data_IF_564566546978
#
_entry.id   IF_564566546978
#
_cell.length_a   1.000
_cell.length_b   1.000
_cell.length_c   1.000
_cell.angle_alpha   90.00
_cell.angle_beta   90.00
_cell.angle_gamma   90.00
#
_symmetry.space_group_name_H-M   'P 1'
#
loop_
_entity.id
_entity.type
_entity.pdbx_description
1 polymer ?
#
# COMPACT_ATOMS: atom_id res chain seq x y z
N UNK A 1 7.67 -48.44 -0.07
CA UNK A 1 6.98 -49.21 1.62
C UNK A 1 6.94 -47.94 2.47
N UNK A 2 5.91 -47.60 3.16
CA UNK A 2 6.08 -46.46 3.83
C UNK A 2 6.83 -46.94 4.87
N UNK A 3 7.42 -45.56 5.45
CA UNK A 3 8.76 -45.55 6.75
C UNK A 3 7.84 -45.72 7.89
N UNK A 4 7.86 -46.82 8.72
CA UNK A 4 7.57 -46.80 9.91
C UNK A 4 7.63 -45.86 10.96
N UNK A 5 7.35 -44.94 11.18
CA UNK A 5 8.33 -43.56 12.20
C UNK A 5 7.25 -43.85 13.60
N UNK A 6 6.89 -44.86 13.86
CA UNK A 6 6.79 -45.72 15.10
C UNK A 6 8.62 -45.76 15.52
N UNK A 7 9.75 -46.30 14.65
CA UNK A 7 10.77 -46.52 14.92
C UNK A 7 11.61 -46.04 14.61
N UNK A 8 12.90 -45.55 15.16
CA UNK A 8 14.21 -44.76 15.02
C UNK A 8 14.32 -44.82 13.56
N UNK A 9 14.39 -43.37 12.99
CA UNK A 9 14.53 -43.60 12.05
C UNK A 9 16.02 -43.26 11.20
N UNK A 10 16.45 -43.73 10.07
CA UNK A 10 17.98 -43.95 9.89
C UNK A 10 18.57 -42.62 9.13
N UNK A 11 18.26 -41.67 9.08
CA UNK A 11 18.18 -40.45 8.52
C UNK A 11 17.79 -39.42 9.06
N UNK A 12 18.20 -38.34 9.15
CA UNK A 12 18.10 -36.70 10.25
C UNK A 12 18.71 -35.82 9.83
N UNK A 13 18.03 -35.21 9.85
CA UNK A 13 18.61 -33.78 9.39
C UNK A 13 18.85 -32.63 10.60
N UNK A 14 20.29 -32.50 11.05
CA UNK A 14 20.76 -31.82 11.84
C UNK A 14 21.52 -30.47 12.08
N UNK A 15 21.51 -29.63 13.01
CA UNK A 15 22.02 -28.37 12.72
C UNK A 15 23.22 -27.82 13.63
N UNK A 16 23.98 -27.58 13.22
CA UNK A 16 25.36 -27.13 13.79
C UNK A 16 25.21 -25.25 14.07
N UNK A 17 24.80 -24.56 15.80
CA UNK A 17 25.05 -23.93 16.02
C UNK A 17 27.19 -23.20 15.41
N UNK A 18 27.53 -23.66 15.73
CA UNK A 18 29.05 -23.02 15.80
C UNK A 18 29.19 -22.76 14.34
N UNK A 19 28.89 -23.98 13.11
CA UNK A 19 29.31 -23.81 11.82
C UNK A 19 28.23 -23.38 11.09
N UNK A 20 26.70 -22.62 12.11
CA UNK A 20 25.68 -22.32 11.33
C UNK A 20 25.01 -22.91 10.19
N UNK A 21 25.39 -24.61 9.81
CA UNK A 21 25.17 -25.40 8.52
C UNK A 21 24.60 -26.38 9.29
N UNK A 22 22.92 -26.89 8.36
CA UNK A 22 22.58 -28.09 7.86
C UNK A 22 23.26 -29.13 7.89
N UNK A 23 23.36 -30.63 8.12
CA UNK A 23 23.41 -31.40 7.70
C UNK A 23 22.62 -32.68 7.72
N UNK A 24 22.95 -33.41 6.67
CA UNK A 24 21.85 -35.11 7.02
C UNK A 24 22.98 -36.01 7.42
N UNK A 25 22.81 -36.78 8.39
CA UNK A 25 23.69 -37.80 8.63
C UNK A 25 22.53 -39.01 9.52
N UNK A 26 23.36 -39.80 9.82
CA UNK A 26 22.99 -40.97 10.65
C UNK A 26 22.85 -40.73 11.81
N UNK A 27 22.21 -41.20 12.94
CA UNK A 27 22.04 -40.47 14.21
C UNK A 27 23.28 -41.68 14.86
N UNK A 28 23.98 -40.88 15.71
CA UNK A 28 25.27 -41.43 16.61
C UNK A 28 24.62 -42.20 17.65
N UNK A 29 23.84 -41.12 18.77
CA UNK A 29 22.98 -40.99 19.34
C UNK A 29 21.62 -40.63 19.28
N UNK A 30 20.92 -42.15 19.60
CA UNK A 30 19.40 -42.04 20.14
C UNK A 30 18.97 -42.00 21.61
N UNK A 31 17.94 -41.22 21.71
CA UNK A 31 17.44 -41.00 23.49
C UNK A 31 16.37 -41.20 23.14
N UNK A 32 15.84 -42.29 23.73
CA UNK A 32 14.27 -42.33 24.18
C UNK A 32 13.64 -41.24 25.16
N UNK A 33 12.84 -40.45 24.48
CA UNK A 33 12.04 -39.38 24.97
C UNK A 33 10.69 -39.71 25.01
N UNK A 34 10.30 -40.53 25.75
CA UNK A 34 8.73 -40.66 26.16
C UNK A 34 7.55 -39.61 26.24
N UNK A 35 8.42 -38.29 26.71
CA UNK A 35 7.46 -37.10 26.64
C UNK A 35 7.24 -36.55 25.17
N UNK A 36 7.99 -36.95 24.16
CA UNK A 36 7.23 -36.61 23.06
C UNK A 36 5.73 -37.45 22.87
N UNK A 37 4.95 -37.06 22.46
CA UNK A 37 3.95 -37.76 21.82
C UNK A 37 3.45 -38.36 20.35
N UNK A 38 4.59 -37.40 19.51
CA UNK A 38 4.46 -37.81 18.11
C UNK A 38 5.43 -38.48 17.63
N UNK A 39 6.69 -38.84 18.45
CA UNK A 39 8.01 -39.45 18.05
C UNK A 39 8.99 -39.27 19.08
N UNK A 40 9.02 -40.55 19.69
CA UNK A 40 9.76 -40.80 21.23
C UNK A 40 11.08 -40.98 21.06
N UNK A 41 11.51 -40.47 20.06
CA UNK A 41 12.76 -40.78 19.96
C UNK A 41 13.52 -39.16 19.99
N UNK A 42 14.96 -38.33 20.78
CA UNK A 42 15.69 -37.36 20.42
C UNK A 42 17.20 -38.34 19.66
N UNK A 43 17.26 -37.29 18.57
CA UNK A 43 18.36 -37.79 17.88
C UNK A 43 19.71 -36.78 18.04
N UNK A 44 20.82 -37.48 17.92
CA UNK A 44 22.07 -36.29 18.09
C UNK A 44 23.32 -36.65 16.99
N UNK A 45 23.61 -36.50 16.46
CA UNK A 45 24.77 -36.39 15.43
C UNK A 45 25.94 -35.70 15.58
N UNK A 46 27.30 -35.93 15.79
CA UNK A 46 28.36 -34.91 15.88
C UNK A 46 28.56 -34.31 14.28
N UNK A 47 29.12 -32.97 14.34
CA UNK A 47 29.29 -32.11 12.93
C UNK A 47 30.13 -32.50 12.20
N UNK A 48 29.90 -33.25 10.69
CA UNK A 48 31.27 -33.18 10.40
C UNK A 48 32.31 -32.41 10.02
N UNK A 49 32.45 -31.52 10.73
CA UNK A 49 33.38 -30.22 10.38
C UNK A 49 34.08 -29.66 11.67
N UNK A 50 33.35 -29.61 12.51
CA UNK A 50 33.91 -29.39 14.10
C UNK A 50 33.59 -30.52 15.18
N UNK A 51 33.17 -31.43 14.63
CA UNK A 51 32.65 -32.74 15.70
C UNK A 51 31.55 -32.45 16.63
N UNK A 52 31.58 -31.43 17.01
CA UNK A 52 30.53 -30.80 18.29
C UNK A 52 29.10 -31.46 18.31
N UNK A 53 28.45 -32.28 18.81
CA UNK A 53 27.10 -32.66 19.11
C UNK A 53 26.11 -31.69 18.92
N UNK A 54 25.48 -32.30 17.90
CA UNK A 54 24.37 -31.47 17.04
C UNK A 54 23.12 -32.07 17.74
N UNK A 55 21.41 -31.29 18.31
CA UNK A 55 20.80 -31.85 17.89
C UNK A 55 19.62 -31.88 16.55
N UNK A 56 18.71 -32.90 16.48
CA UNK A 56 17.79 -32.97 15.69
C UNK A 56 17.30 -31.02 15.29
N UNK A 57 16.92 -30.81 14.03
CA UNK A 57 16.42 -29.54 13.28
C UNK A 57 14.86 -29.46 13.93
N UNK A 58 14.30 -28.42 14.04
CA UNK A 58 12.99 -28.14 15.00
C UNK A 58 12.00 -27.89 14.24
N UNK A 59 12.62 -27.72 12.59
CA UNK A 59 11.60 -27.75 11.57
C UNK A 59 11.21 -29.16 11.09
N UNK A 60 12.45 -30.63 10.77
CA UNK A 60 12.09 -31.35 11.14
C UNK A 60 11.13 -32.34 11.94
N UNK A 61 11.70 -32.01 13.37
CA UNK A 61 11.28 -32.33 14.20
C UNK A 61 9.12 -32.08 14.13
N UNK A 62 8.94 -30.48 13.16
CA UNK A 62 7.61 -30.60 13.09
C UNK A 62 6.67 -30.94 12.14
N UNK A 63 7.67 -31.37 11.34
CA UNK A 63 7.54 -32.44 10.00
C UNK A 63 6.68 -33.75 10.64
N UNK A 64 7.44 -34.30 11.12
CA UNK A 64 7.30 -35.32 11.83
C UNK A 64 5.95 -35.40 13.02
N UNK A 65 5.89 -34.54 13.40
CA UNK A 65 4.46 -34.10 14.51
C UNK A 65 3.41 -33.58 12.85
N UNK A 66 3.40 -33.02 12.16
CA UNK A 66 2.48 -32.72 11.04
C UNK A 66 2.43 -33.99 10.27
N UNK A 67 3.08 -34.95 9.92
CA UNK A 67 2.65 -36.01 9.29
C UNK A 67 2.13 -37.10 10.18
N UNK A 68 2.09 -37.56 11.64
CA UNK A 68 1.60 -38.08 12.76
C UNK A 68 0.33 -37.72 12.75
N UNK A 69 -0.07 -36.38 12.60
CA UNK A 69 -1.32 -35.67 12.91
C UNK A 69 -1.99 -35.73 11.14
N UNK A 70 -1.85 -36.40 9.84
CA UNK A 70 -2.31 -36.21 9.09
C UNK A 70 -3.55 -36.87 8.74
N UNK A 71 -4.64 -35.97 8.61
CA UNK A 71 -5.62 -35.91 8.52
C UNK A 71 -6.16 -36.13 7.13
N UNK A 72 -6.14 -37.39 6.45
CA UNK A 72 -5.97 -37.80 4.69
C UNK A 72 -7.09 -39.13 4.41
N UNK A 73 -7.42 -39.79 3.78
CA UNK A 73 -7.78 -41.19 3.15
C UNK A 73 -6.68 -42.48 3.82
N UNK A 74 -6.53 -43.15 4.83
CA UNK A 74 -5.19 -43.80 4.51
C UNK A 74 -6.09 -45.13 4.14
N UNK A 75 -6.88 -45.80 3.53
CA UNK A 75 -7.40 -46.94 2.45
C UNK A 75 -6.59 -46.68 1.02
N UNK A 76 -6.19 -47.08 -0.02
CA UNK A 76 -6.22 -47.35 -1.03
C UNK A 76 -7.47 -46.45 -1.84
N UNK A 77 -8.62 -47.01 -1.79
CA UNK A 77 -10.10 -46.93 -1.87
C UNK A 77 -10.00 -45.49 -1.92
N UNK A 78 -9.87 -45.13 -0.47
CA UNK A 78 -9.84 -42.89 -0.29
C UNK A 78 -8.83 -42.56 -1.09
N UNK A 79 -7.99 -42.98 -1.17
CA UNK A 79 -6.53 -42.22 -1.88
C UNK A 79 -7.25 -42.13 -3.43
N UNK A 80 -7.59 -43.15 -3.64
CA UNK A 80 -8.40 -43.10 -5.04
C UNK A 80 -9.20 -42.01 -5.67
N UNK A 81 -10.68 -42.29 -4.33
CA UNK A 81 -11.36 -41.28 -4.57
C UNK A 81 -10.98 -39.72 -4.05
N UNK A 82 -10.25 -39.61 -3.67
CA UNK A 82 -9.56 -37.80 -3.10
C UNK A 82 -8.89 -37.93 -4.29
N UNK A 83 -7.62 -38.91 -5.30
CA UNK A 83 -7.27 -38.22 -6.45
C UNK A 83 -8.07 -38.22 -7.17
N UNK A 84 -9.06 -38.47 -7.26
CA UNK A 84 -10.42 -38.56 -8.42
C UNK A 84 -10.93 -36.78 -8.30
N UNK A 85 -11.76 -37.07 -6.92
CA UNK A 85 -12.25 -35.70 -6.37
C UNK A 85 -11.19 -34.34 -6.71
N UNK A 86 -9.77 -34.52 -7.32
CA UNK A 86 -8.93 -33.65 -7.47
C UNK A 86 -8.65 -33.62 -8.91
N UNK A 87 -9.16 -34.45 -9.86
CA UNK A 87 -8.84 -34.01 -11.01
C UNK A 87 -9.77 -33.44 -11.47
N UNK A 88 -9.36 -32.27 -12.59
CA UNK A 88 -10.05 -31.50 -12.93
C UNK A 88 -10.14 -30.22 -12.07
N UNK A 89 -9.31 -29.98 -10.67
CA UNK A 89 -9.69 -29.24 -9.89
C UNK A 89 -7.81 -28.39 -9.96
N UNK A 90 -7.64 -27.25 -9.72
CA UNK A 90 -8.79 -26.26 -9.34
C UNK A 90 -9.51 -26.07 -10.67
N UNK A 91 -10.93 -25.93 -10.81
CA UNK A 91 -11.48 -24.66 -12.16
C UNK A 91 -11.07 -23.50 -12.78
N UNK A 92 -11.17 -22.96 -13.43
CA UNK A 92 -10.65 -21.51 -14.08
C UNK A 92 -10.98 -20.69 -12.61
N UNK A 93 -12.45 -20.61 -12.43
CA UNK A 93 -13.50 -20.24 -11.38
C UNK A 93 -12.74 -20.13 -9.98
N UNK A 94 -12.20 -21.77 -9.68
CA UNK A 94 -11.78 -21.76 -8.07
C UNK A 94 -10.64 -21.24 -8.03
N UNK A 95 -9.54 -21.53 -9.51
CA UNK A 95 -8.45 -20.92 -9.38
C UNK A 95 -8.73 -18.96 -8.97
N UNK A 96 -9.89 -18.33 -9.79
CA UNK A 96 -9.67 -16.98 -9.30
C UNK A 96 -10.17 -16.77 -7.70
N UNK A 97 -11.25 -17.55 -7.50
CA UNK A 97 -11.25 -17.62 -5.90
C UNK A 97 -10.56 -18.25 -4.65
N UNK A 98 -9.52 -19.19 -5.10
CA UNK A 98 -7.73 -19.53 -4.51
C UNK A 98 -6.80 -18.39 -4.52
N UNK A 99 -7.10 -17.83 -5.46
CA UNK A 99 -6.09 -16.28 -6.01
C UNK A 99 -6.53 -14.94 -5.18
N UNK A 100 -7.63 -15.14 -4.39
CA UNK A 100 -7.90 -14.04 -2.94
C UNK A 100 -7.56 -14.77 -1.80
N UNK A 101 -7.46 -16.28 -1.99
CA UNK A 101 -6.68 -16.32 -1.25
C UNK A 101 -4.99 -16.78 -0.64
N UNK A 102 -4.73 -16.87 -1.94
CA UNK A 102 -3.20 -16.86 -1.91
C UNK A 102 -2.68 -15.20 -2.36
N UNK A 103 -3.05 -14.50 -1.83
CA UNK A 103 -3.15 -13.16 -1.75
C UNK A 103 -2.45 -12.61 -0.22
N UNK A 104 -2.61 -13.48 0.55
CA UNK A 104 -1.93 -13.56 1.93
C UNK A 104 -0.51 -14.37 1.77
N UNK A 105 0.02 -14.58 0.55
CA UNK A 105 1.18 -15.51 0.59
C UNK A 105 2.31 -15.80 -0.94
N UNK A 106 1.36 -14.77 -2.06
CA UNK A 106 2.15 -14.69 -3.43
C UNK A 106 3.73 -14.40 -3.20
N UNK A 107 3.92 -15.21 -4.18
CA UNK A 107 5.53 -14.71 -4.83
C UNK A 107 5.60 -12.94 -5.01
N UNK A 108 4.63 -12.10 -4.75
CA UNK A 108 5.00 -10.83 -4.73
C UNK A 108 4.16 -10.46 -3.35
N UNK A 109 3.91 -10.88 -2.72
CA UNK A 109 3.71 -10.24 -1.60
C UNK A 109 4.17 -9.51 -0.92
N UNK A 110 4.64 -8.27 -0.75
CA UNK A 110 5.49 -7.31 0.23
C UNK A 110 4.85 -7.22 1.47
N UNK A 111 5.59 -7.75 2.19
CA UNK A 111 5.07 -7.49 3.73
C UNK A 111 5.09 -6.00 4.13
N UNK A 112 3.93 -5.56 4.03
CA UNK A 112 3.48 -4.45 4.37
C UNK A 112 3.92 -3.76 5.93
N UNK A 113 5.13 -3.06 5.78
CA UNK A 113 6.07 -2.47 6.84
C UNK A 113 5.27 -1.48 7.14
N UNK A 114 3.98 -1.85 8.29
CA UNK A 114 3.57 -0.73 8.84
C UNK A 114 4.07 0.01 9.73
N UNK A 115 3.85 1.20 9.79
CA UNK A 115 4.34 2.36 10.59
C UNK A 115 3.83 1.84 12.03
N UNK A 116 5.25 1.03 12.73
CA UNK A 116 4.69 1.10 14.56
C UNK A 116 4.05 2.25 15.10
N UNK A 117 3.32 1.66 15.61
CA UNK A 117 2.27 3.05 16.69
C UNK A 117 3.41 3.41 17.73
N UNK A 118 3.88 4.91 17.57
CA UNK A 118 4.88 5.56 19.01
C UNK A 118 4.02 6.57 18.98
N UNK A 119 3.07 6.72 20.49
CA UNK A 119 2.58 7.71 20.69
C UNK A 119 3.73 8.74 20.89
N UNK A 120 3.44 9.64 20.41
CA UNK A 120 3.93 11.48 20.32
C UNK A 120 5.47 10.91 19.74
N UNK A 121 5.95 9.88 19.16
CA UNK A 121 6.97 9.90 18.07
C UNK A 121 6.97 10.50 16.82
N UNK A 122 6.00 10.82 16.78
CA UNK A 122 5.66 11.87 15.36
C UNK A 122 5.60 13.02 14.89
N UNK A 123 5.90 14.08 14.58
CA UNK A 123 5.77 15.27 14.44
C UNK A 123 4.18 15.81 14.56
N UNK A 124 3.39 15.17 13.96
CA UNK A 124 1.65 15.20 14.01
C UNK A 124 1.03 14.70 14.89
N UNK A 125 1.88 13.88 15.88
CA UNK A 125 1.12 13.11 17.42
C UNK A 125 0.51 14.66 18.22
N UNK A 126 1.10 15.58 18.40
CA UNK A 126 0.52 16.54 19.29
C UNK A 126 -0.85 17.06 18.94
N UNK A 127 -0.75 17.29 17.73
CA UNK A 127 -2.20 17.56 17.19
C UNK A 127 -3.33 16.57 16.71
N UNK A 128 -3.22 15.41 16.89
CA UNK A 128 -3.83 14.19 16.41
C UNK A 128 -5.08 13.73 17.51
N UNK A 129 -6.35 13.58 16.48
CA UNK A 129 -7.47 13.66 17.49
C UNK A 129 -7.54 11.97 17.97
N UNK A 130 -6.74 11.31 17.78
CA UNK A 130 -6.78 9.61 18.01
C UNK A 130 -6.29 9.45 20.00
N UNK A 131 -7.34 8.66 20.05
CA UNK A 131 -6.57 9.02 22.07
C UNK A 131 -5.76 8.19 21.77
N UNK A 132 -4.88 8.81 22.96
CA UNK A 132 -3.35 7.88 22.97
C UNK A 132 -3.38 6.85 23.36
N UNK A 133 -4.31 6.74 24.80
CA UNK A 133 -4.79 4.97 24.91
C UNK A 133 -5.08 4.40 23.72
N UNK A 134 -6.02 4.56 23.10
CA UNK A 134 -6.43 3.95 22.24
C UNK A 134 -4.77 3.50 21.20
N UNK A 135 -4.03 4.78 20.95
CA UNK A 135 -2.96 4.53 20.02
C UNK A 135 -2.39 3.73 20.18
N UNK A 136 -1.58 3.47 21.44
CA UNK A 136 -0.62 2.49 22.24
C UNK A 136 -0.71 1.09 22.18
N UNK A 137 -2.29 0.69 22.26
CA UNK A 137 -2.95 -1.06 21.77
C UNK A 137 -2.97 -1.49 20.37
N UNK A 138 -2.86 -0.33 20.00
CA UNK A 138 -3.07 -0.67 18.00
C UNK A 138 -1.15 -0.97 17.46
N UNK A 139 -1.07 -2.05 16.96
CA UNK A 139 -0.34 -2.87 16.24
C UNK A 139 0.89 -1.76 15.31
N UNK A 140 0.00 -0.48 14.78
CA UNK A 140 0.51 0.66 14.14
C UNK A 140 -0.49 1.90 14.24
N UNK A 141 0.68 2.95 13.52
CA UNK A 141 -0.50 4.10 13.06
C UNK A 141 -1.43 4.33 12.45
N UNK A 142 -2.62 4.49 13.28
CA UNK A 142 -4.42 4.43 12.04
C UNK A 142 -3.69 5.40 11.43
N UNK A 143 -3.66 6.37 11.71
CA UNK A 143 -3.30 7.67 10.70
C UNK A 143 -2.58 7.64 9.58
N UNK A 144 -1.66 7.01 9.44
CA UNK A 144 -0.73 7.15 8.76
C UNK A 144 -0.93 5.57 7.74
N UNK A 145 -1.16 4.21 8.32
CA UNK A 145 -1.59 3.61 8.03
C UNK A 145 -2.98 3.85 7.12
N UNK A 146 -3.58 4.69 7.29
CA UNK A 146 -4.38 5.33 6.27
C UNK A 146 -4.08 5.96 5.20
N UNK A 147 -3.51 6.51 5.20
CA UNK A 147 -2.88 7.71 3.82
C UNK A 147 -1.92 6.51 2.98
N UNK A 148 -1.10 5.85 4.44
CA UNK A 148 -0.96 4.86 3.52
C UNK A 148 -1.44 3.99 1.88
N UNK A 149 -2.36 3.32 3.16
CA UNK A 149 -3.62 2.21 2.09
C UNK A 149 -4.17 3.37 0.75
N UNK A 150 -4.23 4.02 1.06
CA UNK A 150 -4.97 4.91 0.02
C UNK A 150 -4.28 5.30 -1.04
N UNK A 151 -3.19 5.62 -0.83
CA UNK A 151 -2.03 5.56 -1.78
C UNK A 151 -1.89 4.15 -2.25
N UNK A 152 -1.54 3.26 -1.61
CA UNK A 152 -1.31 1.93 -2.21
C UNK A 152 -2.51 1.45 -3.17
N UNK A 153 -3.89 1.74 -2.47
CA UNK A 153 -5.23 1.36 -3.32
C UNK A 153 -5.18 2.24 -4.45
N UNK A 154 -5.02 3.28 -4.82
CA UNK A 154 -5.10 4.40 -5.73
C UNK A 154 -4.18 4.16 -6.87
N UNK A 155 -3.32 3.69 -6.59
CA UNK A 155 -1.52 2.91 -7.46
C UNK A 155 -2.08 1.95 -8.19
N UNK A 156 -2.74 1.08 -7.14
CA UNK A 156 -3.13 -0.55 -8.20
C UNK A 156 -4.10 -0.41 -8.84
N UNK A 157 -5.85 0.54 -8.44
CA UNK A 157 -6.70 0.80 -9.17
C UNK A 157 -6.32 1.86 -10.33
N UNK A 158 -4.94 2.09 -10.51
CA UNK A 158 -4.93 3.49 -11.12
C UNK A 158 -5.76 4.43 -11.79
N UNK A 159 -6.51 4.59 -10.82
CA UNK A 159 -7.16 5.68 -10.59
C UNK A 159 -6.98 6.48 -9.54
N UNK A 160 -6.23 7.81 -10.07
CA UNK A 160 -5.80 9.22 -9.29
C UNK A 160 -6.85 9.75 -8.38
N UNK A 161 -7.99 9.54 -9.16
CA UNK A 161 -9.11 10.67 -8.38
C UNK A 161 -9.42 10.31 -6.84
N UNK A 162 -9.07 9.00 -6.51
CA UNK A 162 -9.31 8.73 -5.09
C UNK A 162 -8.27 9.83 -4.01
N UNK A 163 -7.13 10.59 -5.14
CA UNK A 163 -6.04 11.38 -4.04
C UNK A 163 -6.13 12.94 -4.27
N UNK A 164 -7.03 13.69 -5.49
CA UNK A 164 -7.65 14.33 -5.71
C UNK A 164 -7.58 15.48 -4.28
N UNK A 165 -8.38 14.78 -2.78
CA UNK A 165 -8.62 15.62 -1.97
C UNK A 165 -7.42 15.93 -1.17
N UNK A 166 -6.55 14.72 -1.03
CA UNK A 166 -4.92 14.76 -0.72
C UNK A 166 -4.37 15.92 -1.35
N UNK A 167 -4.32 15.96 -2.68
CA UNK A 167 -3.45 16.66 -3.39
C UNK A 167 -3.63 18.10 -3.46
N UNK A 168 -4.99 18.41 -3.41
CA UNK A 168 -5.60 19.81 -3.12
C UNK A 168 -5.50 20.70 -1.94
N UNK A 169 -5.70 19.30 -0.86
CA UNK A 169 -5.18 20.36 0.52
C UNK A 169 -3.65 20.23 0.48
N UNK A 170 -2.67 19.39 -0.03
CA UNK A 170 -1.75 19.69 0.09
C UNK A 170 -1.14 20.82 -0.54
N UNK A 171 -1.84 21.34 -1.89
CA UNK A 171 -2.04 22.66 -2.75
C UNK A 171 -2.13 23.83 -2.07
N UNK A 172 -2.72 23.71 -1.80
CA UNK A 172 -3.82 24.55 -0.82
C UNK A 172 -2.44 25.27 0.10
N UNK A 173 -2.25 24.08 1.55
CA UNK A 173 -1.48 24.52 2.44
C UNK A 173 -0.07 24.73 1.65
N UNK A 174 0.44 24.50 0.76
CA UNK A 174 1.76 25.08 0.14
C UNK A 174 1.94 26.67 -0.01
N UNK A 175 0.37 26.99 -0.71
CA UNK A 175 0.08 28.34 -1.20
C UNK A 175 -0.47 28.79 0.11
N UNK A 176 -0.91 28.76 1.22
CA UNK A 176 -0.93 29.40 2.29
C UNK A 176 0.04 30.02 2.68
N UNK A 177 1.30 28.88 2.72
CA UNK A 177 2.93 29.25 3.34
C UNK A 177 3.74 29.94 2.43
N UNK A 178 3.24 29.91 1.40
CA UNK A 178 3.67 31.31 0.09
C UNK A 178 3.06 32.60 0.69
N UNK A 179 2.05 32.61 0.83
CA UNK A 179 0.98 33.84 1.19
C UNK A 179 1.51 34.50 2.34
N UNK A 180 1.95 33.84 3.45
CA UNK A 180 2.44 34.34 4.82
C UNK A 180 3.68 34.62 4.42
N UNK A 181 4.69 33.86 3.61
CA UNK A 181 5.93 34.39 3.17
C UNK A 181 6.17 35.69 2.77
N UNK A 182 4.84 35.66 1.89
CA UNK A 182 4.83 37.30 1.15
C UNK A 182 4.09 38.16 1.85
N UNK A 183 3.41 37.57 3.21
CA UNK A 183 2.79 38.65 3.89
C UNK A 183 4.07 39.23 4.94
N UNK A 184 4.81 38.14 5.43
CA UNK A 184 6.26 38.50 6.03
C UNK A 184 6.75 39.81 5.64
N UNK A 185 7.61 39.19 4.09
CA UNK A 185 7.94 40.04 3.36
C UNK A 185 7.40 42.00 3.14
N UNK A 186 6.09 41.94 2.92
CA UNK A 186 5.66 43.04 3.08
C UNK A 186 5.39 43.64 4.67
N UNK A 187 5.35 42.66 5.72
CA UNK A 187 5.54 43.28 6.62
C UNK A 187 7.23 44.04 7.57
N UNK A 188 8.20 43.15 6.91
CA UNK A 188 9.54 43.53 7.34
C UNK A 188 9.63 44.66 5.99
N UNK A 189 9.24 44.68 5.15
CA UNK A 189 9.55 45.65 4.09
C UNK A 189 11.16 44.99 3.32
N UNK A 190 11.54 45.93 2.35
CA UNK A 190 12.59 45.48 1.38
C UNK A 190 13.91 45.22 2.61
N UNK A 191 13.88 45.93 4.01
CA UNK A 191 15.40 46.28 4.25
C UNK A 191 15.54 45.03 5.45
N UNK A 192 16.31 44.08 5.05
CA UNK A 192 17.20 43.77 6.50
C UNK A 192 18.10 44.86 6.95
N UNK A 193 18.85 45.69 7.79
CA UNK A 193 19.50 46.26 7.94
C UNK A 193 20.74 45.70 8.83
N UNK A 194 22.01 45.30 7.83
CA UNK A 194 22.65 44.92 8.58
C UNK A 194 23.77 46.03 9.29
N UNK A 195 24.52 45.50 10.53
CA UNK A 195 25.02 46.65 11.26
C UNK A 195 26.69 46.71 11.22
N UNK A 196 27.26 47.48 10.24
CA UNK A 196 29.09 46.98 10.12
C UNK A 196 29.36 46.80 11.21
N UNK A 197 30.40 46.23 11.73
CA UNK A 197 31.44 45.84 12.48
C UNK A 197 32.87 46.16 12.08
N UNK A 198 33.72 46.56 13.01
CA UNK A 198 34.95 46.84 12.91
C UNK A 198 36.08 46.25 13.24
N UNK A 199 36.86 45.61 13.29
CA UNK A 199 37.73 45.06 14.13
C UNK A 199 38.84 45.90 14.71
N UNK A 200 38.84 46.29 15.69
CA UNK A 200 39.87 47.41 16.08
C UNK A 200 41.17 46.39 16.11
N UNK A 201 42.57 46.73 16.13
CA UNK A 201 44.05 46.01 16.29
C UNK A 201 44.05 45.62 17.24
N UNK A 202 43.26 45.46 18.45
CA UNK A 202 43.34 44.58 20.02
C UNK A 202 42.28 43.47 20.03
N UNK A 203 41.44 43.57 18.59
CA UNK A 203 40.75 42.25 18.68
C UNK A 203 39.29 42.50 18.98
N UNK A 204 39.31 43.78 19.52
CA UNK A 204 37.51 43.79 20.24
C UNK A 204 36.60 44.76 18.36
N UNK A 205 35.42 43.68 18.47
CA UNK A 205 34.10 44.50 17.72
C UNK A 205 33.74 45.52 18.06
N UNK A 206 33.77 46.65 16.93
CA UNK A 206 33.48 47.62 17.32
C UNK A 206 32.40 48.10 16.18
N UNK A 207 31.00 48.44 17.13
CA UNK A 207 29.77 48.67 15.58
C UNK A 207 30.27 50.24 15.14
N UNK A 208 30.35 50.51 13.76
CA UNK A 208 30.42 51.89 13.36
C UNK A 208 29.43 52.99 13.34
N UNK A 209 29.29 53.63 14.21
CA UNK A 209 28.48 54.80 14.28
C UNK A 209 29.43 56.22 14.10
N UNK A 210 28.64 57.05 13.06
CA UNK A 210 28.28 58.19 12.98
C UNK A 210 27.32 59.41 13.85
N UNK A 211 28.01 60.25 14.27
CA UNK A 211 27.35 61.26 14.77
C UNK A 211 26.66 62.36 13.80
N UNK A 212 25.52 62.67 13.48
CA UNK A 212 24.73 63.48 12.91
C UNK A 212 25.07 64.93 13.56
N UNK A 213 24.90 66.19 12.82
CA UNK A 213 25.34 67.36 13.43
C UNK A 213 24.57 68.21 14.83
N UNK A 214 23.21 67.57 14.93
CA UNK A 214 22.27 67.49 15.81
C UNK A 214 22.73 66.99 17.28
N UNK A 215 23.98 66.11 17.72
CA UNK A 215 24.63 65.61 18.42
C UNK A 215 23.81 64.52 18.84
N UNK A 216 22.70 63.55 17.91
CA UNK A 216 22.61 62.31 18.37
C UNK A 216 23.19 61.15 17.26
N UNK A 217 23.63 59.94 18.03
CA UNK A 217 24.50 59.01 17.67
C UNK A 217 23.59 57.53 16.76
N UNK A 218 24.13 57.75 15.60
CA UNK A 218 23.58 56.81 14.48
C UNK A 218 24.41 55.69 14.19
N UNK A 219 23.98 54.28 13.81
CA UNK A 219 24.67 53.44 13.34
C UNK A 219 24.45 53.17 11.86
N UNK A 220 26.07 53.34 11.39
CA UNK A 220 26.02 53.21 9.81
C UNK A 220 25.46 51.67 9.20
N UNK A 221 24.76 51.70 8.28
CA UNK A 221 24.04 50.45 8.13
C UNK A 221 24.27 50.44 6.76
N UNK A 222 25.22 49.58 5.91
CA UNK A 222 25.89 49.84 4.72
C UNK A 222 25.12 48.94 3.57
N UNK A 223 24.15 47.89 3.76
CA UNK A 223 23.96 46.61 2.96
C UNK A 223 22.26 46.77 3.24
N UNK A 224 22.05 47.21 1.92
CA UNK A 224 20.78 47.08 1.63
C UNK A 224 20.30 45.89 0.97
N UNK A 225 20.43 44.63 1.39
CA UNK A 225 20.18 43.41 0.93
C UNK A 225 18.52 42.63 0.59
N UNK A 226 18.17 42.75 -0.38
CA UNK A 226 16.96 42.23 -0.60
C UNK A 226 16.78 40.99 0.22
N UNK A 227 15.25 41.07 0.67
CA UNK A 227 14.90 40.27 1.74
C UNK A 227 15.61 38.85 1.70
N UNK A 228 16.30 38.06 2.52
CA UNK A 228 17.08 36.50 2.41
C UNK A 228 15.88 35.49 1.95
N UNK A 229 14.15 35.72 2.09
CA UNK A 229 13.44 35.18 1.57
C UNK A 229 13.06 34.85 0.48
N UNK A 230 13.36 36.09 -0.44
CA UNK A 230 13.14 35.79 -1.76
C UNK A 230 13.99 35.32 -2.79
N UNK A 231 15.00 34.79 -2.55
CA UNK A 231 15.51 33.59 -3.58
C UNK A 231 15.02 32.25 -3.09
N UNK A 232 14.71 31.67 -1.79
CA UNK A 232 14.44 30.84 -1.59
C UNK A 232 12.74 30.55 -1.98
N UNK A 233 11.96 31.75 -2.25
CA UNK A 233 10.83 31.85 -2.65
C UNK A 233 10.77 31.45 -4.38
N UNK A 234 11.51 32.15 -5.12
CA UNK A 234 11.77 32.18 -5.99
C UNK A 234 12.53 30.49 -6.95
N UNK A 235 13.06 30.00 -5.77
CA UNK A 235 13.44 29.09 -6.11
C UNK A 235 12.37 27.66 -5.96
N UNK A 236 11.77 27.80 -4.76
CA UNK A 236 10.71 27.08 -4.53
C UNK A 236 9.07 27.00 -5.68
N UNK A 237 9.38 28.25 -6.04
CA UNK A 237 8.05 28.49 -7.39
C UNK A 237 8.62 28.20 -9.04
N UNK A 238 9.30 28.26 -8.95
CA UNK A 238 10.30 27.41 -10.27
C UNK A 238 10.41 26.21 -10.29
N UNK A 239 10.66 25.60 -9.12
CA UNK A 239 10.75 23.95 -8.88
C UNK A 239 9.38 23.06 -8.95
N UNK A 240 8.71 23.70 -8.19
CA UNK A 240 6.87 23.48 -8.21
C UNK A 240 6.37 23.45 -9.08
N UNK A 241 6.84 24.37 -10.16
CA UNK A 241 5.82 24.13 -11.44
C UNK A 241 4.49 25.08 -11.13
N UNK A 242 4.89 26.65 -10.30
CA UNK A 242 3.87 27.01 -9.86
C UNK A 242 4.25 28.64 -10.35
N UNK A 243 4.03 28.46 -10.94
CA UNK A 243 4.44 29.53 -12.77
C UNK A 243 3.17 30.21 -12.43
N UNK A 244 2.71 31.29 -13.14
CA UNK A 244 1.27 31.66 -13.75
C UNK A 244 0.95 30.79 -14.99
N UNK A 245 2.34 30.14 -14.94
CA UNK A 245 1.81 29.74 -16.76
C UNK A 245 1.23 28.24 -16.47
N UNK A 246 1.72 27.61 -15.35
CA UNK A 246 1.54 25.92 -14.91
C UNK A 246 0.24 26.38 -14.24
N UNK A 247 -0.02 27.45 -14.07
CA UNK A 247 -1.31 26.98 -13.14
C UNK A 247 -2.51 27.24 -13.58
N UNK A 248 -2.67 27.30 -14.80
CA UNK A 248 -3.66 27.79 -15.94
C UNK A 248 -4.64 28.88 -15.55
N UNK A 249 -3.50 30.12 -14.78
CA UNK A 249 -4.37 31.32 -14.99
C UNK A 249 -4.08 32.52 -15.48
N UNK A 250 -3.03 31.96 -16.57
CA UNK A 250 -2.82 32.80 -17.36
C UNK A 250 -3.60 32.78 -18.86
N UNK A 251 -4.14 33.79 -19.22
CA UNK A 251 -5.15 33.92 -20.69
C UNK A 251 -5.10 32.66 -21.81
N UNK A 252 -3.50 32.89 -22.13
CA UNK A 252 -3.10 32.28 -22.84
C UNK A 252 -3.05 30.55 -23.15
N UNK A 253 -3.29 30.20 -21.43
CA UNK A 253 -2.42 28.65 -21.25
C UNK A 253 -3.93 28.15 -21.38
N UNK A 254 -5.16 28.87 -20.67
CA UNK A 254 -6.35 28.66 -20.94
C UNK A 254 -6.95 28.47 -22.13
N UNK A 255 -6.37 29.34 -23.41
CA UNK A 255 -6.79 29.52 -24.70
C UNK A 255 -6.17 27.93 -25.45
N UNK A 256 -5.05 27.45 -24.65
CA UNK A 256 -4.02 27.10 -25.47
C UNK A 256 -4.85 25.20 -25.00
N UNK A 257 -5.46 25.09 -23.68
CA UNK A 257 -5.96 23.97 -23.34
C UNK A 257 -7.55 24.16 -23.88
N UNK A 258 -7.95 25.27 -24.03
CA UNK A 258 -9.39 25.57 -25.01
C UNK A 258 -9.15 24.82 -26.53
N UNK A 259 -8.01 24.88 -26.79
CA UNK A 259 -7.65 24.74 -28.54
C UNK A 259 -7.28 23.43 -28.41
N UNK A 260 -6.60 22.99 -27.62
CA UNK A 260 -6.46 21.00 -27.69
C UNK A 260 -7.57 20.25 -27.16
N UNK A 261 -8.71 20.87 -25.99
CA UNK A 261 -10.03 20.24 -26.06
C UNK A 261 -10.50 19.93 -27.00
N UNK A 262 -10.91 21.52 -28.24
CA UNK A 262 -11.71 21.75 -29.17
C UNK A 262 -10.21 20.99 -30.54
N UNK A 263 -9.34 19.99 -30.36
CA UNK A 263 -8.75 19.20 -31.27
C UNK A 263 -9.39 17.48 -30.51
N UNK A 264 -9.87 17.71 -29.41
CA UNK A 264 -10.30 16.20 -29.15
C UNK A 264 -11.42 15.73 -29.77
N UNK A 265 -12.60 17.14 -29.20
CA UNK A 265 -13.48 17.22 -30.00
C UNK A 265 -13.51 16.62 -31.51
N UNK A 266 -12.56 16.82 -32.30
CA UNK A 266 -12.63 16.40 -33.85
C UNK A 266 -12.29 15.06 -34.11
N UNK A 267 -12.60 13.80 -33.36
CA UNK A 267 -12.08 12.83 -33.76
C UNK A 267 -13.13 11.72 -32.93
N UNK A 268 -14.09 11.79 -32.45
CA UNK A 268 -14.75 10.81 -31.62
C UNK A 268 -16.18 11.73 -31.36
N UNK A 269 -16.92 11.80 -32.29
CA UNK A 269 -18.81 11.89 -32.51
C UNK A 269 -18.75 12.70 -33.80
N UNK A 270 -19.87 12.11 -34.29
CA UNK A 270 -20.90 12.37 -35.60
C UNK A 270 -21.41 12.40 -33.81
N UNK A 271 -22.07 13.56 -33.80
CA UNK A 271 -22.98 14.25 -32.37
C UNK A 271 -24.74 13.44 -33.01
N UNK A 272 -24.55 12.03 -32.23
CA UNK A 272 -26.04 11.65 -32.85
C UNK A 272 -27.00 12.58 -32.26
N UNK A 273 -27.58 13.01 -33.32
CA UNK A 273 -28.78 14.06 -33.03
C UNK A 273 -29.47 13.15 -32.32
N UNK A 274 -30.29 14.45 -30.95
CA UNK A 274 -31.28 13.90 -30.31
C UNK A 274 -31.99 12.95 -30.06
N UNK A 275 -32.52 13.00 -31.64
CA UNK A 275 -33.41 12.24 -32.14
C UNK A 275 -33.05 11.18 -33.22
N UNK A 276 -31.69 10.40 -33.13
CA UNK A 276 -31.04 9.24 -33.59
C UNK A 276 -30.84 8.75 -32.51
N UNK A 277 -30.90 9.31 -31.10
CA UNK A 277 -30.41 8.49 -29.77
C UNK A 277 -32.11 8.48 -29.17
N UNK A 278 -32.92 8.70 -29.50
CA UNK A 278 -34.56 8.38 -29.16
C UNK A 278 -34.65 7.44 -30.12
N UNK A 279 -34.20 7.69 -31.27
CA UNK A 279 -34.74 5.70 -32.17
C UNK A 279 -34.09 5.14 -32.02
N UNK A 280 -33.07 4.67 -31.19
CA UNK A 280 -32.01 3.76 -30.73
C UNK A 280 -32.44 3.45 -29.52
N UNK A 281 -32.88 4.27 -28.36
CA UNK A 281 -33.60 3.79 -27.02
C UNK A 281 -35.03 3.10 -27.49
N UNK A 282 -35.70 4.25 -28.50
CA UNK A 282 -36.48 3.35 -28.16
C UNK A 282 -36.89 2.30 -29.38
N UNK A 283 -35.64 1.81 -30.46
CA UNK A 283 -36.01 0.49 -30.89
C UNK A 283 -35.07 -0.38 -29.82
N UNK A 284 -34.34 0.02 -28.83
CA UNK A 284 -33.98 -1.15 -27.63
C UNK A 284 -35.41 -1.61 -26.44
N UNK A 285 -36.13 -0.39 -26.82
CA UNK A 285 -37.42 -0.29 -25.76
C UNK A 285 -38.04 -1.68 -26.25
N UNK A 286 -38.07 -1.55 -27.86
CA UNK A 286 -39.42 -2.02 -28.74
C UNK A 286 -38.38 -3.74 -28.60
N UNK A 287 -37.42 -4.06 -28.96
CA UNK A 287 -36.86 -5.38 -29.02
C UNK A 287 -36.81 -6.00 -27.69
N UNK A 288 -36.55 -4.87 -26.29
CA UNK A 288 -36.66 -5.46 -25.16
C UNK A 288 -37.94 -6.35 -24.40
N UNK A 289 -39.02 -5.36 -25.17
CA UNK A 289 -40.69 -5.75 -25.36
C UNK A 289 -41.05 -7.03 -26.01
N UNK A 290 -40.36 -7.21 -27.52
CA UNK A 290 -40.45 -8.80 -27.79
C UNK A 290 -39.77 -9.90 -27.41
N UNK A 291 -38.92 -9.62 -26.74
CA UNK A 291 -38.05 -10.36 -25.75
C UNK A 291 -38.52 -11.22 -24.46
N UNK A 292 -39.54 -10.09 -24.13
CA UNK A 292 -40.22 -10.30 -22.81
C UNK A 292 -41.47 -11.15 -23.31
N UNK A 293 -42.27 -10.55 -23.87
CA UNK A 293 -43.44 -11.63 -25.19
C UNK A 293 -42.55 -13.00 -25.65
N UNK A 294 -41.64 -13.15 -26.14
CA UNK A 294 -40.95 -14.09 -26.45
C UNK A 294 -40.81 -14.86 -25.03
N UNK A 295 -40.25 -14.66 -24.12
CA UNK A 295 -39.56 -15.08 -22.95
C UNK A 295 -41.05 -15.47 -21.86
N UNK A 296 -41.99 -15.14 -21.99
CA UNK A 296 -43.50 -15.49 -21.31
C UNK A 296 -44.28 -16.86 -21.98
N UNK A 297 -44.04 -16.43 -23.57
CA UNK A 297 -44.63 -17.52 -23.86
C UNK A 297 -43.65 -19.07 -24.17
N UNK A 298 -42.90 -18.92 -23.84
CA UNK A 298 -41.63 -20.18 -23.47
C UNK A 298 -41.83 -19.97 -22.30
N UNK A 299 -42.11 -19.51 -21.66
CA UNK A 299 -42.89 -19.96 -19.78
C UNK A 299 -44.03 -20.36 -19.75
N UNK A 300 -44.45 -19.85 -20.56
CA UNK A 300 -46.09 -20.62 -20.55
C UNK A 300 -45.67 -22.06 -21.16
N UNK A 301 -45.03 -22.42 -22.21
CA UNK A 301 -45.03 -23.00 -22.82
C UNK A 301 -44.11 -24.69 -22.20
N UNK A 302 -43.49 -24.47 -21.19
CA UNK A 302 -42.75 -24.90 -20.31
C UNK A 302 -43.67 -26.18 -20.11
N UNK A 303 -43.14 -27.79 -20.32
CA UNK A 303 -43.57 -28.37 -19.53
C UNK A 303 -44.10 -28.65 -18.53
N UNK A 304 -43.00 -28.65 -17.59
CA UNK A 304 -43.05 -28.29 -16.38
C UNK A 304 -43.84 -27.86 -15.50
N UNK A 305 -44.33 -26.58 -16.13
CA UNK A 305 -44.96 -25.33 -15.30
C UNK A 305 -46.40 -26.29 -15.78
N UNK A 306 -46.96 -26.16 -16.82
CA UNK A 306 -47.88 -27.13 -17.34
C UNK A 306 -48.06 -28.51 -16.47
N UNK A 307 -47.49 -29.25 -16.15
CA UNK A 307 -47.53 -30.44 -15.54
C UNK A 307 -47.68 -30.00 -13.98
N UNK A 308 -47.11 -28.66 -13.07
CA UNK A 308 -47.07 -27.97 -12.08
C UNK A 308 -48.76 -27.62 -11.84
N UNK A 309 -49.03 -26.87 -13.25
CA UNK A 309 -50.28 -26.68 -13.01
C UNK A 309 -51.58 -27.51 -12.99
N UNK A 310 -51.61 -28.77 -13.64
CA UNK A 310 -52.02 -29.53 -13.98
C UNK A 310 -52.19 -30.59 -12.21
N UNK A 311 -50.72 -30.49 -11.67
CA UNK A 311 -50.91 -31.47 -10.37
C UNK A 311 -51.36 -30.16 -9.21
N UNK A 312 -51.19 -29.06 -9.50
CA UNK A 312 -52.19 -28.36 -8.61
C UNK A 312 -53.36 -27.33 -8.89
N UNK A 313 -53.83 -27.73 -9.93
CA UNK A 313 -55.29 -27.59 -10.22
C UNK A 313 -56.32 -28.38 -9.77
N UNK A 314 -55.94 -29.66 -9.34
CA UNK A 314 -56.89 -30.68 -8.86
C UNK A 314 -57.26 -30.15 -7.43
N UNK A 315 -57.90 -29.49 -7.20
CA UNK A 315 -59.26 -29.72 -6.37
C UNK A 315 -60.66 -28.57 -6.72
#
# INVERSE_FOLDING_TARGET
MAIDRSKPLSEITFYCKPCYRSFKAEPERIEEAPEQEFHPFEYFAPCPRCGDECAQVHWEKNLLKAYSKATGPKTEEGKTASAANLDGHPTKEEALRTRFNAMKHGLSARTATYFPSKPDGYSFCQGCDVDRVHCSHQPACIKKTELFMLHHAAFDQRNPKHLMGIYADLQASVFAIVQQIIQTIVADGVKVEQVVWDRDSEGNVRVAEYVDEKGERHIIRENMMAHPLFRPLGEMLSRANLSLSDMGMTQKVVEAEENELGKLSGAQDEQESIDEYRKRTLALLSGMADKIQRSNQLTNSDPKLIEYQQEGGGA
#
